data_IF_893587851608
#
_entry.id   IF_893587851608
#
_cell.length_a   1.000
_cell.length_b   1.000
_cell.length_c   1.000
_cell.angle_alpha   90.00
_cell.angle_beta   90.00
_cell.angle_gamma   90.00
#
_symmetry.space_group_name_H-M   'P 1'
#
loop_
_entity.id
_entity.type
_entity.pdbx_description
1 polymer ?
#
# COMPACT_ATOMS: atom_id res chain seq x y z
N UNK A 1 2.34 17.34 18.02
CA UNK A 1 2.48 16.78 16.77
C UNK A 1 3.64 17.52 16.06
N UNK A 2 4.86 16.56 16.09
CA UNK A 2 5.73 16.73 14.70
C UNK A 2 5.63 17.53 13.65
N UNK A 3 5.96 18.15 12.94
CA UNK A 3 6.13 18.54 11.49
C UNK A 3 6.01 17.21 10.81
N UNK A 4 6.65 16.62 10.57
CA UNK A 4 6.60 15.63 10.28
C UNK A 4 5.69 14.73 10.20
N UNK A 5 5.26 14.60 11.55
CA UNK A 5 4.05 13.48 11.62
C UNK A 5 2.58 14.34 11.60
N UNK A 6 2.65 15.49 11.29
CA UNK A 6 1.55 16.15 10.95
C UNK A 6 1.39 16.21 9.40
N UNK A 7 2.80 16.16 8.61
CA UNK A 7 2.81 15.94 7.32
C UNK A 7 2.59 14.40 6.72
N UNK A 8 2.16 13.17 7.38
CA UNK A 8 2.26 11.84 7.29
C UNK A 8 0.38 12.05 7.41
N UNK A 9 0.32 12.25 8.51
CA UNK A 9 -1.37 12.44 8.76
C UNK A 9 -2.07 13.16 7.62
N UNK A 10 -1.58 13.92 6.82
CA UNK A 10 -2.37 14.71 5.69
C UNK A 10 -2.29 14.13 4.93
N UNK A 11 -1.22 13.39 4.65
CA UNK A 11 -0.77 12.53 3.41
C UNK A 11 -1.81 11.41 3.37
N UNK A 12 -2.04 10.53 4.44
CA UNK A 12 -2.81 9.96 4.90
C UNK A 12 -4.81 9.88 4.63
N UNK A 13 -4.88 11.01 5.11
CA UNK A 13 -6.30 11.27 4.83
C UNK A 13 -6.90 11.68 3.85
N UNK A 14 -5.83 12.72 2.63
CA UNK A 14 -5.61 12.72 1.64
C UNK A 14 -5.95 11.36 1.00
N UNK A 15 -5.11 10.41 1.06
CA UNK A 15 -5.46 9.49 0.37
C UNK A 15 -6.56 8.39 0.47
N UNK A 16 -7.19 8.32 1.60
CA UNK A 16 -8.27 7.96 2.27
C UNK A 16 -9.48 8.82 1.29
N UNK A 17 -9.43 9.95 1.39
CA UNK A 17 -10.27 10.95 0.79
C UNK A 17 -10.05 10.44 -1.12
N UNK A 18 -8.95 10.60 -1.61
CA UNK A 18 -9.13 9.88 -2.77
C UNK A 18 -9.91 8.75 -3.52
N UNK A 19 -9.16 7.51 -2.95
CA UNK A 19 -9.12 5.88 -2.69
C UNK A 19 -10.85 6.11 -2.87
N UNK A 20 -11.16 6.77 -2.06
CA UNK A 20 -13.09 6.60 -1.37
C UNK A 20 -13.61 7.20 -3.06
N UNK A 21 -12.91 8.37 -3.48
CA UNK A 21 -13.57 9.15 -4.14
C UNK A 21 -13.98 8.16 -5.65
N UNK A 22 -12.69 7.45 -5.67
CA UNK A 22 -12.42 6.45 -6.58
C UNK A 22 -13.90 4.90 -6.45
N UNK A 23 -13.96 4.73 -5.42
CA UNK A 23 -15.49 3.60 -5.21
C UNK A 23 -14.46 2.98 -4.11
N UNK A 24 -13.69 2.69 -3.37
CA UNK A 24 -13.27 1.95 -2.46
C UNK A 24 -13.67 3.16 -1.09
N UNK A 25 -13.67 2.26 0.00
CA UNK A 25 -14.33 2.30 1.11
C UNK A 25 -12.93 1.85 2.06
N UNK A 26 -12.04 2.92 2.38
CA UNK A 26 -11.15 3.24 3.10
C UNK A 26 -11.15 3.93 4.49
N UNK A 27 -10.35 3.77 5.26
CA UNK A 27 -9.84 4.60 6.18
C UNK A 27 -8.40 4.40 7.15
N UNK A 28 -8.78 5.19 8.31
CA UNK A 28 -7.17 5.35 8.73
C UNK A 28 -7.53 4.29 9.92
N UNK A 29 -6.58 3.51 10.52
CA UNK A 29 -7.09 2.52 11.51
C UNK A 29 -6.92 3.19 12.92
N UNK A 30 -7.48 3.13 13.52
CA UNK A 30 -6.79 3.98 15.22
C UNK A 30 -5.87 2.72 15.40
N UNK A 31 -4.80 3.37 16.21
CA UNK A 31 -3.53 3.66 16.22
C UNK A 31 -3.97 2.91 17.94
N UNK A 32 -4.18 1.06 17.69
CA UNK A 32 -4.44 0.27 18.94
C UNK A 32 -3.68 -0.75 19.12
N UNK A 33 -3.33 -1.16 19.98
CA UNK A 33 -2.44 -2.33 19.96
C UNK A 33 -0.86 -2.59 19.74
N UNK A 34 -0.26 -3.30 19.68
CA UNK A 34 1.11 -3.69 19.32
C UNK A 34 1.73 -3.68 17.61
N UNK A 35 0.89 -4.47 16.72
CA UNK A 35 0.67 -4.53 15.61
C UNK A 35 0.77 -3.78 15.12
N UNK A 36 1.74 -3.37 13.85
CA UNK A 36 1.43 -2.27 12.94
C UNK A 36 1.04 -3.30 11.47
N UNK A 37 -0.26 -2.75 10.92
CA UNK A 37 -1.01 -3.44 10.28
C UNK A 37 -1.29 -2.35 9.05
N UNK A 38 -0.44 -1.46 9.05
CA UNK A 38 -0.50 -0.54 7.87
C UNK A 38 -1.23 0.67 8.10
N UNK A 39 -1.10 1.74 7.45
CA UNK A 39 -1.19 3.01 7.82
C UNK A 39 -3.11 3.72 6.97
N UNK A 40 -3.59 2.52 5.81
CA UNK A 40 -4.55 2.92 5.77
C UNK A 40 -5.03 1.26 5.65
N UNK A 41 -6.49 0.85 6.10
CA UNK A 41 -7.93 -0.35 6.12
C UNK A 41 -8.65 -0.03 4.78
N UNK A 42 -9.14 -0.99 4.32
CA UNK A 42 -10.23 -1.22 3.34
C UNK A 42 -10.02 -1.47 2.48
N UNK A 43 -8.78 -1.30 1.46
CA UNK A 43 -8.75 -2.34 0.17
C UNK A 43 -8.32 -3.94 0.38
N UNK A 44 -9.11 -4.72 0.31
CA UNK A 44 -9.63 -5.94 0.49
C UNK A 44 -8.35 -6.87 0.30
N UNK A 45 -7.54 -7.42 0.61
CA UNK A 45 -6.14 -8.23 0.27
C UNK A 45 -5.07 -7.39 0.26
N UNK A 46 -5.26 -5.91 0.88
CA UNK A 46 -3.84 -5.47 0.83
C UNK A 46 -3.54 -4.92 2.46
N UNK A 47 -2.28 -4.91 2.71
CA UNK A 47 -2.19 -4.08 3.52
C UNK A 47 -1.25 -2.88 2.69
N UNK A 48 -1.43 -1.37 3.71
CA UNK A 48 -1.20 0.23 2.43
C UNK A 48 -0.56 0.86 3.63
N UNK A 49 1.08 0.96 3.30
CA UNK A 49 1.72 1.38 3.52
C UNK A 49 1.84 3.48 3.10
N UNK A 50 2.00 4.40 3.40
CA UNK A 50 2.11 5.70 2.98
C UNK A 50 3.02 6.44 3.35
N UNK A 51 3.94 7.10 2.37
CA UNK A 51 4.93 7.91 3.02
C UNK A 51 5.00 9.12 2.15
N UNK A 52 5.27 9.95 2.50
CA UNK A 52 5.34 11.19 2.57
C UNK A 52 6.77 12.05 3.25
N UNK A 53 7.58 11.81 2.07
CA UNK A 53 8.97 12.00 2.53
C UNK A 53 9.71 12.95 1.45
N UNK A 54 10.66 13.61 2.34
CA UNK A 54 11.64 14.29 1.33
C UNK A 54 12.78 13.29 0.40
N UNK A 55 13.03 12.76 1.01
CA UNK A 55 13.43 11.49 0.60
C UNK A 55 12.76 10.55 -0.32
N UNK A 56 12.28 10.55 -1.17
CA UNK A 56 11.50 9.89 -2.15
C UNK A 56 12.32 8.30 -2.01
N UNK A 57 13.56 8.70 -2.65
CA UNK A 57 14.58 7.06 -2.93
C UNK A 57 14.27 6.05 -1.14
N UNK A 58 14.68 6.84 -0.05
CA UNK A 58 14.34 6.16 1.21
C UNK A 58 12.81 6.14 1.80
N UNK A 59 12.15 6.94 1.38
CA UNK A 59 10.29 6.44 1.09
C UNK A 59 10.02 5.45 0.46
N UNK A 60 10.57 4.86 -0.93
CA UNK A 60 10.22 3.81 -1.71
C UNK A 60 10.89 2.72 -0.71
N UNK A 61 11.81 2.73 -0.53
CA UNK A 61 12.37 1.85 0.20
C UNK A 61 11.70 1.22 1.48
N UNK A 62 12.20 2.22 2.34
CA UNK A 62 11.70 1.73 3.85
C UNK A 62 10.11 1.56 3.93
N UNK A 63 9.63 1.90 2.74
CA UNK A 63 7.68 2.05 2.82
C UNK A 63 7.09 0.46 2.70
N UNK A 64 7.98 -0.06 1.07
CA UNK A 64 7.96 -1.09 0.75
C UNK A 64 8.54 -2.38 1.33
N UNK A 65 9.42 -2.11 2.16
CA UNK A 65 10.38 -3.16 3.00
C UNK A 65 9.11 -3.32 4.30
N UNK A 66 8.65 -2.08 5.05
CA UNK A 66 7.65 -2.21 5.86
C UNK A 66 6.51 -2.78 6.22
N UNK A 67 6.07 -2.00 4.78
CA UNK A 67 4.60 -3.23 4.88
C UNK A 67 4.86 -4.45 4.24
N UNK A 68 5.60 -5.48 3.77
CA UNK A 68 5.56 -7.07 4.62
C UNK A 68 5.13 -6.99 5.82
N UNK A 69 6.21 -6.77 6.29
CA UNK A 69 5.27 -6.82 7.53
C UNK A 69 4.29 -6.83 8.12
N UNK A 70 3.97 -5.43 7.75
CA UNK A 70 2.16 -4.95 8.10
C UNK A 70 1.43 -6.20 7.28
N UNK A 71 1.49 -6.56 6.11
CA UNK A 71 0.66 -7.31 5.34
C UNK A 71 1.20 -8.88 6.09
N UNK A 72 1.82 -9.51 6.47
CA UNK A 72 1.94 -10.47 7.57
C UNK A 72 1.14 -10.38 8.96
N UNK A 73 0.97 -9.52 9.63
CA UNK A 73 0.42 -8.67 10.57
C UNK A 73 -1.06 -8.84 10.82
N UNK A 74 -1.58 -8.52 9.38
CA UNK A 74 -2.55 -8.19 8.84
C UNK A 74 -3.43 -9.40 8.02
N UNK A 75 -2.50 -10.53 7.87
CA UNK A 75 -3.14 -11.60 7.55
C UNK A 75 -3.22 -11.21 5.95
N UNK A 76 -3.33 -9.84 5.34
CA UNK A 76 -2.92 -9.88 3.93
C UNK A 76 -2.23 -10.80 2.78
N UNK A 77 -3.26 -10.97 1.66
CA UNK A 77 -2.39 -11.38 0.28
C UNK A 77 -1.03 -10.34 -0.21
N UNK A 78 -1.42 -8.96 -0.39
CA UNK A 78 -0.42 -8.38 -0.91
C UNK A 78 -0.13 -6.95 -0.11
N UNK A 79 0.82 -6.33 -0.63
CA UNK A 79 1.76 -5.36 0.14
C UNK A 79 1.64 -4.24 -0.74
N UNK A 80 0.86 -2.76 -0.63
CA UNK A 80 1.67 -1.60 -1.23
C UNK A 80 2.06 -0.26 -0.72
N UNK A 81 2.48 0.10 -1.49
CA UNK A 81 3.38 1.23 -0.35
C UNK A 81 3.01 3.06 -1.48
N UNK A 82 2.16 3.83 -0.85
CA UNK A 82 1.58 4.67 -1.41
C UNK A 82 2.65 5.89 -1.34
N UNK A 83 3.31 6.52 -2.40
CA UNK A 83 4.55 7.72 -2.06
C UNK A 83 4.21 8.64 -2.62
N UNK A 84 4.45 9.78 -1.98
CA UNK A 84 3.63 10.95 -2.13
C UNK A 84 4.76 11.89 -3.56
N UNK A 85 4.32 12.65 -4.35
CA UNK A 85 5.46 13.39 -5.13
C UNK A 85 4.45 14.41 -4.78
N UNK A 86 6.05 15.22 -4.02
CA UNK A 86 5.67 16.83 -4.00
C UNK A 86 5.36 17.49 -5.15
N UNK A 87 4.16 18.32 -5.10
CA UNK A 87 3.49 19.57 -5.72
C UNK A 87 2.73 18.64 -7.31
N UNK A 88 2.73 17.89 -7.46
CA UNK A 88 2.01 16.50 -7.77
C UNK A 88 0.69 16.65 -7.37
N UNK A 89 -0.69 16.09 -8.18
CA UNK A 89 -1.79 15.93 -7.41
C UNK A 89 -1.52 14.32 -7.01
N UNK A 90 -2.51 14.15 -6.07
CA UNK A 90 -2.41 12.46 -5.25
C UNK A 90 -2.47 11.53 -6.22
N UNK A 91 -3.11 11.52 -7.28
CA UNK A 91 -3.57 10.30 -8.13
C UNK A 91 -1.92 10.24 -8.78
N UNK A 92 -1.32 11.41 -8.85
CA UNK A 92 0.61 10.68 -9.35
C UNK A 92 1.55 10.19 -9.01
N UNK A 93 1.21 10.31 -7.40
CA UNK A 93 1.76 9.27 -6.42
C UNK A 93 2.80 8.16 -6.91
N UNK A 94 3.20 7.76 -6.12
CA UNK A 94 3.85 6.33 -6.86
C UNK A 94 3.18 4.78 -5.89
N UNK A 95 2.80 3.95 -6.75
CA UNK A 95 1.85 2.70 -5.78
C UNK A 95 3.49 1.67 -6.14
N UNK A 96 4.22 1.75 -5.04
CA UNK A 96 5.27 0.82 -5.12
C UNK A 96 4.75 -1.10 -4.34
N UNK A 97 5.18 -1.55 -5.21
CA UNK A 97 4.68 -3.23 -4.65
C UNK A 97 6.52 -3.78 -4.86
N UNK A 98 6.47 -4.81 -3.98
CA UNK A 98 7.24 -6.12 -4.19
C UNK A 98 7.29 -6.76 -5.65
N UNK A 99 8.11 -7.10 -6.18
CA UNK A 99 7.97 -7.57 -7.61
C UNK A 99 7.29 -9.20 -6.99
N UNK A 100 7.19 -9.82 -6.28
CA UNK A 100 6.31 -11.26 -6.07
C UNK A 100 5.17 -10.87 -5.82
N UNK A 101 4.69 -9.71 -5.05
CA UNK A 101 3.31 -9.20 -4.62
C UNK A 101 2.55 -9.45 -6.05
N UNK A 102 3.34 -8.33 -6.89
CA UNK A 102 2.80 -8.19 -7.98
C UNK A 102 2.90 -9.02 -8.97
N UNK A 103 3.65 -10.09 -8.68
CA UNK A 103 3.39 -11.16 -9.79
C UNK A 103 1.77 -11.57 -9.31
N UNK A 104 1.72 -11.91 -7.68
CA UNK A 104 0.76 -12.25 -7.39
C UNK A 104 -0.55 -11.78 -7.34
N UNK A 105 -0.60 -10.65 -7.39
CA UNK A 105 -1.92 -9.74 -7.74
C UNK A 105 -1.81 -10.00 -9.49
N UNK A 106 -1.10 -9.82 -10.41
CA UNK A 106 -1.67 -10.59 -11.52
C UNK A 106 -1.85 -11.73 -11.57
N UNK A 107 -1.61 -12.94 -10.93
CA UNK A 107 -2.33 -14.20 -11.28
C UNK A 107 -4.06 -13.50 -11.03
N UNK A 108 -4.04 -13.07 -10.43
CA UNK A 108 -5.44 -12.73 -9.66
C UNK A 108 -6.39 -12.08 -10.52
N UNK A 109 -5.24 -10.77 -10.91
CA UNK A 109 -6.34 -10.22 -11.99
C UNK A 109 -6.43 -10.64 -14.07
N UNK A 110 -5.11 -11.46 -14.19
CA UNK A 110 -5.03 -11.99 -15.17
C UNK A 110 -4.93 -12.98 -15.12
N UNK A 111 -5.63 -14.31 -14.85
CA UNK A 111 -4.68 -15.80 -14.75
C UNK A 111 -4.38 -15.80 -16.16
N UNK A 112 -5.41 -16.15 -17.10
CA UNK A 112 -5.13 -16.23 -18.41
C UNK A 112 -3.83 -15.88 -18.75
N UNK A 113 -3.26 -14.91 -18.09
CA UNK A 113 -2.17 -14.79 -19.03
C UNK A 113 -0.70 -15.68 -18.42
N UNK A 114 -0.73 -16.87 -17.45
CA UNK A 114 -0.12 -17.42 -16.69
C UNK A 114 -0.06 -18.58 -17.90
N UNK A 115 1.28 -19.20 -17.62
CA UNK A 115 1.37 -20.25 -18.32
C UNK A 115 0.45 -21.47 -17.73
N UNK A 116 -0.54 -22.44 -18.77
CA UNK A 116 -1.24 -23.52 -17.59
C UNK A 116 -0.12 -24.70 -16.57
N UNK A 117 0.99 -24.79 -17.14
CA UNK A 117 1.92 -25.72 -16.82
C UNK A 117 1.95 -25.27 -15.09
N UNK A 118 1.82 -24.13 -15.01
CA UNK A 118 1.91 -23.97 -13.43
C UNK A 118 0.92 -24.41 -12.49
N UNK A 119 -0.49 -24.87 -13.40
CA UNK A 119 -1.43 -24.78 -12.98
C UNK A 119 -1.73 -26.20 -12.78
N UNK A 120 -1.31 -27.64 -13.57
CA UNK A 120 -1.47 -28.31 -14.16
C UNK A 120 -0.97 -28.83 -13.56
N UNK A 121 -0.81 -28.58 -12.86
CA UNK A 121 -0.25 -29.68 -12.20
C UNK A 121 -0.67 -30.49 -12.54
N UNK A 122 -1.09 -30.65 -13.46
CA UNK A 122 -2.25 -31.27 -13.71
C UNK A 122 -1.27 -31.88 -13.19
#
# INVERSE_FOLDING_TARGET
MSKNKAKGTRYESALVAYLNSEGLTTYRPAQAGARDTGDIHGIPHFAVQAKDWRDVTGAVREGTDGVQKQRENLGAQFGVNFVKRAHKPIAHGYAVMRIDNFIDLLRLALPWAFKDGDNETE
#
